data_IF_745879044162
#
_entry.id   IF_745879044162
#
_cell.length_a   1.000
_cell.length_b   1.000
_cell.length_c   1.000
_cell.angle_alpha   90.00
_cell.angle_beta   90.00
_cell.angle_gamma   90.00
#
_symmetry.space_group_name_H-M   'P 1'
#
loop_
_entity.id
_entity.type
_entity.pdbx_description
1 polymer ?
#
# COMPACT_ATOMS: atom_id res chain seq x y z
N UNK A 1 8.87 29.11 19.96
CA UNK A 1 9.44 28.48 19.23
C UNK A 1 8.37 27.01 18.70
N UNK A 2 7.10 27.13 18.49
CA UNK A 2 7.03 25.19 18.43
C UNK A 2 7.24 25.20 16.92
N UNK A 3 7.94 23.58 16.71
CA UNK A 3 9.11 23.10 15.97
C UNK A 3 7.63 22.56 14.57
N UNK A 4 7.31 23.52 13.49
CA UNK A 4 6.57 22.87 12.23
C UNK A 4 6.86 21.95 11.52
N UNK A 5 8.65 21.31 12.07
CA UNK A 5 9.07 19.75 11.41
C UNK A 5 8.23 18.83 11.99
N UNK A 6 7.26 18.87 13.14
CA UNK A 6 7.34 17.39 13.89
C UNK A 6 5.86 16.44 13.81
N UNK A 7 5.40 17.08 12.70
CA UNK A 7 4.02 15.59 12.31
C UNK A 7 4.37 15.77 10.97
N UNK A 8 5.46 14.47 10.79
CA UNK A 8 5.05 13.79 9.42
C UNK A 8 3.99 12.63 9.17
N UNK A 9 3.16 12.77 9.98
CA UNK A 9 1.87 12.28 9.95
C UNK A 9 0.72 12.98 9.71
N UNK A 10 0.74 14.62 9.86
CA UNK A 10 -0.38 15.23 9.57
C UNK A 10 0.57 15.55 8.00
N UNK A 11 1.61 16.31 7.09
CA UNK A 11 1.72 16.01 6.22
C UNK A 11 1.60 14.55 4.84
N UNK A 12 1.70 13.42 5.65
CA UNK A 12 1.12 11.87 4.77
C UNK A 12 -0.68 12.09 4.93
N UNK A 13 -1.47 12.72 5.84
CA UNK A 13 -2.83 12.37 5.95
C UNK A 13 -3.41 13.50 5.16
N UNK A 14 -2.73 15.07 5.36
CA UNK A 14 -2.93 15.74 3.84
C UNK A 14 -2.53 15.44 2.26
N UNK A 15 -1.40 14.64 2.66
CA UNK A 15 -1.22 13.88 0.97
C UNK A 15 -1.91 12.82 0.43
N UNK A 16 -2.67 11.99 1.76
CA UNK A 16 -3.87 11.32 1.30
C UNK A 16 -4.92 11.67 0.88
N UNK A 17 -5.76 12.88 1.70
CA UNK A 17 -6.36 13.87 1.35
C UNK A 17 -6.42 14.24 0.03
N UNK A 18 -5.26 15.44 -0.18
CA UNK A 18 -5.54 15.79 -1.20
C UNK A 18 -5.42 14.66 -2.64
N UNK A 19 -4.67 13.93 -2.52
CA UNK A 19 -4.53 12.43 -3.22
C UNK A 19 -6.47 12.03 -3.85
N UNK A 20 -7.00 11.87 -2.79
CA UNK A 20 -8.41 11.46 -2.66
C UNK A 20 -9.30 12.56 -3.41
N UNK A 21 -8.84 13.73 -3.17
CA UNK A 21 -9.63 14.91 -3.55
C UNK A 21 -10.25 14.86 -5.18
N UNK A 22 -8.90 14.07 -5.66
CA UNK A 22 -8.97 13.70 -7.47
C UNK A 22 -8.65 12.44 -7.88
N UNK A 23 -9.58 11.54 -7.14
CA UNK A 23 -9.37 10.32 -7.29
C UNK A 23 -10.91 10.09 -7.38
N UNK A 24 -11.50 8.88 -8.07
CA UNK A 24 -13.11 8.61 -8.13
C UNK A 24 -13.66 7.76 -6.91
N UNK A 25 -14.47 7.56 -6.63
CA UNK A 25 -15.11 7.07 -5.08
C UNK A 25 -15.60 5.70 -5.98
N UNK A 26 -15.45 4.69 -4.86
CA UNK A 26 -14.72 4.86 -3.53
C UNK A 26 -13.26 4.68 -3.65
N UNK A 27 -12.40 5.20 -2.84
CA UNK A 27 -10.99 6.01 -2.66
C UNK A 27 -10.68 5.78 -1.61
N UNK A 28 -8.74 5.18 -1.55
CA UNK A 28 -8.73 5.25 -0.44
C UNK A 28 -6.95 5.40 -0.67
N UNK A 29 -6.28 5.84 0.18
CA UNK A 29 -4.44 5.80 -0.10
C UNK A 29 -3.51 5.50 0.59
N UNK A 30 -2.89 5.24 0.73
CA UNK A 30 -1.61 4.63 1.81
C UNK A 30 -0.83 5.21 1.50
N UNK A 31 0.51 6.10 2.16
CA UNK A 31 1.49 7.10 2.18
C UNK A 31 2.30 6.84 3.16
N UNK A 32 3.17 7.02 2.58
CA UNK A 32 4.49 6.90 3.20
C UNK A 32 5.38 8.10 2.67
N UNK A 33 6.38 8.60 4.17
CA UNK A 33 7.69 9.53 3.46
C UNK A 33 7.50 10.24 2.31
N UNK A 34 6.04 11.08 2.48
CA UNK A 34 5.60 11.84 1.41
C UNK A 34 5.03 11.54 -0.11
N UNK A 35 5.22 10.44 -0.27
CA UNK A 35 4.50 9.60 -1.10
C UNK A 35 3.26 8.87 -0.86
N UNK A 36 2.77 8.99 -1.94
CA UNK A 36 1.13 7.92 -1.96
C UNK A 36 2.10 6.81 -2.90
N UNK A 37 1.72 5.77 -1.96
CA UNK A 37 2.93 4.32 -2.49
C UNK A 37 1.54 3.31 -2.68
N UNK A 38 0.00 3.68 -2.49
CA UNK A 38 -0.84 2.62 -3.23
C UNK A 38 -2.32 3.42 -2.92
N UNK A 39 -2.76 3.41 -4.04
CA UNK A 39 -4.18 3.99 -4.80
C UNK A 39 -5.25 2.78 -4.90
N UNK A 40 -6.58 2.87 -3.97
CA UNK A 40 -7.78 2.20 -4.83
C UNK A 40 -8.48 2.98 -4.66
N UNK A 41 -9.25 3.37 -6.24
CA UNK A 41 -10.09 4.63 -6.70
C UNK A 41 -10.78 3.40 -7.57
N UNK A 42 -12.44 4.23 -7.50
CA UNK A 42 -13.28 3.55 -8.12
C UNK A 42 -13.78 2.23 -8.25
N UNK A 43 -13.68 1.74 -6.87
CA UNK A 43 -14.11 0.59 -6.16
C UNK A 43 -15.64 0.85 -5.79
N UNK A 44 -16.37 -0.60 -6.14
CA UNK A 44 -17.96 -0.68 -5.06
C UNK A 44 -17.58 -0.83 -4.05
N UNK A 45 -17.11 -0.99 -3.45
CA UNK A 45 -17.17 -0.90 -1.92
C UNK A 45 -15.59 -0.45 -0.94
N UNK A 46 -15.91 -0.25 0.18
CA UNK A 46 -14.38 0.08 0.59
C UNK A 46 -13.79 -0.16 1.24
N UNK A 47 -13.83 -1.74 1.35
CA UNK A 47 -12.94 -3.21 1.46
C UNK A 47 -12.08 -3.71 0.80
N UNK A 48 -12.65 -3.42 -1.27
CA UNK A 48 -12.03 -3.51 -1.99
C UNK A 48 -10.94 -2.30 -2.46
N UNK A 49 -11.05 -1.22 -2.14
CA UNK A 49 -10.36 -0.34 -2.38
C UNK A 49 -9.24 -0.16 -0.99
N UNK A 50 -9.19 -0.75 -0.09
CA UNK A 50 -7.84 -0.97 0.75
C UNK A 50 -7.43 -2.01 0.39
N UNK A 51 -8.17 -3.45 0.15
CA UNK A 51 -7.10 -4.20 -0.58
C UNK A 51 -6.81 -4.15 -1.61
N UNK A 52 -6.80 -3.20 -2.43
CA UNK A 52 -6.35 -2.73 -3.53
C UNK A 52 -4.78 -2.15 -3.77
N UNK A 53 -5.40 -0.83 -2.77
CA UNK A 53 -4.46 0.30 -1.99
C UNK A 53 -3.64 -0.73 -1.60
N UNK A 54 -3.74 -1.40 -1.04
CA UNK A 54 -2.60 -2.39 0.18
C UNK A 54 -1.69 -2.81 -0.59
N UNK A 55 -2.44 -3.74 -1.52
CA UNK A 55 -1.72 -4.53 -2.50
C UNK A 55 -0.87 -3.88 -3.21
N UNK A 56 -1.19 -2.99 -3.45
CA UNK A 56 0.05 -1.71 -4.65
C UNK A 56 0.83 -1.24 -3.65
N UNK A 57 0.34 -0.77 -2.22
CA UNK A 57 1.59 -0.48 -1.48
C UNK A 57 2.44 -1.68 -1.07
N UNK A 58 1.93 -3.02 -0.49
CA UNK A 58 2.86 -4.07 -0.55
C UNK A 58 3.83 -4.46 -1.75
N UNK A 59 3.36 -3.85 -3.18
CA UNK A 59 4.15 -3.87 -4.05
C UNK A 59 5.22 -3.11 -4.14
N UNK A 60 4.78 -1.45 -3.62
CA UNK A 60 6.28 -1.00 -3.38
C UNK A 60 6.95 -1.08 -2.60
N UNK A 61 6.45 -1.79 -0.98
CA UNK A 61 7.56 -2.24 -0.31
C UNK A 61 8.73 -3.12 -0.78
N UNK A 62 7.74 -4.07 -1.38
CA UNK A 62 8.39 -5.67 -2.43
C UNK A 62 9.69 -5.17 -3.41
N UNK A 63 9.26 -4.03 -3.74
CA UNK A 63 10.56 -3.58 -5.21
C UNK A 63 11.64 -2.69 -4.71
N UNK A 64 11.73 -2.86 -2.78
CA UNK A 64 12.99 -2.14 -2.07
C UNK A 64 13.30 -3.06 -1.76
N UNK A 65 12.91 -4.47 -1.64
CA UNK A 65 13.85 -5.68 -0.66
C UNK A 65 15.57 -5.87 -1.67
N UNK A 66 15.88 -6.29 -0.92
CA UNK A 66 17.20 -6.85 -1.39
C UNK A 66 17.04 -8.37 -2.38
N UNK A 67 16.24 -9.03 -2.35
CA UNK A 67 15.85 -10.03 -3.18
C UNK A 67 16.02 -8.93 -4.37
N UNK A 68 15.16 -8.23 -4.67
CA UNK A 68 14.54 -7.86 -5.94
C UNK A 68 15.81 -6.78 -6.42
N UNK A 69 16.17 -6.23 -5.42
CA UNK A 69 17.38 -4.88 -5.88
C UNK A 69 18.66 -5.23 -6.27
N UNK A 70 19.08 -6.91 -5.82
CA UNK A 70 19.93 -7.53 -6.84
C UNK A 70 19.63 -8.87 -7.58
N UNK A 71 18.10 -8.62 -8.12
CA UNK A 71 18.22 -9.37 -9.26
C UNK A 71 18.67 -9.69 -10.42
N UNK A 72 19.73 -10.62 -10.98
CA UNK A 72 20.66 -10.67 -11.66
C UNK A 72 20.26 -10.37 -13.37
N UNK A 73 19.59 -8.93 -13.64
CA UNK A 73 19.21 -8.95 -14.94
C UNK A 73 20.37 -8.95 -16.13
N UNK A 74 20.32 -9.28 -17.07
CA UNK A 74 20.79 -8.87 -17.83
C UNK A 74 21.14 -7.40 -18.64
N UNK A 75 22.26 -6.88 -19.39
CA UNK A 75 22.83 -5.65 -19.41
C UNK A 75 21.74 -5.02 -20.48
N UNK A 76 21.71 -5.88 -21.51
CA UNK A 76 20.55 -5.63 -22.92
C UNK A 76 19.25 -5.29 -22.62
N UNK A 77 18.58 -5.73 -21.32
CA UNK A 77 17.45 -5.23 -21.01
C UNK A 77 17.10 -3.67 -20.68
N UNK A 78 16.02 -3.57 -21.19
CA UNK A 78 15.22 -2.34 -21.48
C UNK A 78 14.53 -2.33 -20.46
N UNK A 79 14.43 -1.08 -19.81
CA UNK A 79 14.03 -0.99 -18.49
C UNK A 79 12.28 -1.02 -18.56
N UNK A 80 11.23 -1.13 -19.89
CA UNK A 80 9.90 -1.67 -19.43
C UNK A 80 10.10 -2.96 -19.00
N UNK A 81 10.43 -3.48 -19.83
CA UNK A 81 11.09 -5.31 -19.72
C UNK A 81 11.69 -5.20 -18.67
N UNK A 82 12.17 -4.79 -17.66
CA UNK A 82 12.97 -4.90 -16.56
C UNK A 82 11.71 -4.61 -15.42
N UNK A 83 10.99 -3.54 -15.10
CA UNK A 83 10.08 -3.24 -14.74
C UNK A 83 9.10 -4.33 -14.53
N UNK A 84 8.26 -4.88 -15.73
CA UNK A 84 7.53 -5.80 -16.02
C UNK A 84 8.35 -7.11 -15.35
N UNK A 85 9.28 -7.38 -15.82
CA UNK A 85 10.10 -8.61 -14.99
C UNK A 85 9.91 -8.36 -12.89
N UNK A 86 10.20 -7.55 -12.86
CA UNK A 86 9.81 -7.05 -11.58
C UNK A 86 8.48 -7.59 -10.29
N UNK A 87 7.38 -6.57 -11.45
CA UNK A 87 6.04 -6.92 -11.49
C UNK A 87 5.58 -7.93 -11.30
N UNK A 88 5.58 -8.92 -12.34
CA UNK A 88 5.73 -10.70 -12.50
C UNK A 88 6.72 -11.25 -11.22
N UNK A 89 7.36 -11.17 -11.00
CA UNK A 89 8.62 -12.12 -10.10
C UNK A 89 8.11 -11.49 -8.43
N UNK A 90 7.52 -10.24 -8.27
CA UNK A 90 6.79 -10.28 -7.20
C UNK A 90 5.47 -10.73 -6.48
N UNK A 91 5.09 -11.00 -8.22
CA UNK A 91 3.46 -11.32 -7.54
C UNK A 91 3.35 -12.83 -7.71
N UNK A 92 2.07 -13.29 -8.22
CA UNK A 92 1.59 -14.36 -8.03
C UNK A 92 1.99 -15.24 -9.47
N UNK A 93 1.75 -14.59 -10.20
CA UNK A 93 2.00 -15.19 -11.52
C UNK A 93 3.95 -15.01 -12.31
N UNK A 94 4.93 -15.33 -10.52
CA UNK A 94 5.59 -15.26 -10.85
C UNK A 94 7.14 -16.26 -11.90
N UNK A 95 6.09 -17.48 -12.13
CA UNK A 95 6.21 -18.77 -12.94
C UNK A 95 6.28 -18.19 -14.60
N UNK A 96 5.77 -16.98 -14.54
CA UNK A 96 5.85 -16.22 -16.17
C UNK A 96 7.44 -15.63 -16.45
N UNK A 97 7.86 -15.41 -15.53
CA UNK A 97 9.14 -14.76 -15.66
C UNK A 97 10.06 -15.87 -15.05
N UNK A 98 9.95 -16.72 -14.38
CA UNK A 98 11.24 -17.96 -13.75
C UNK A 98 11.01 -19.48 -15.03
N UNK A 99 10.04 -19.63 -15.42
CA UNK A 99 9.86 -20.77 -15.92
C UNK A 99 11.02 -20.78 -17.15
N UNK A 100 11.69 -22.00 -17.41
CA UNK A 100 12.46 -22.34 -18.32
C UNK A 100 12.02 -22.16 -19.70
N UNK A 101 13.43 -21.05 -20.60
CA UNK A 101 12.80 -20.36 -21.74
C UNK A 101 12.69 -19.18 -21.05
N UNK A 102 12.15 -18.23 -20.34
CA UNK A 102 11.94 -17.40 -20.06
C UNK A 102 13.26 -16.86 -19.01
N UNK A 103 13.22 -16.90 -17.93
CA UNK A 103 14.33 -16.61 -17.21
C UNK A 103 15.40 -15.76 -18.11
N UNK A 104 15.84 -16.76 -18.97
CA UNK A 104 17.06 -16.62 -19.93
C UNK A 104 17.07 -15.44 -20.76
N UNK A 105 15.76 -14.87 -21.07
CA UNK A 105 15.38 -13.79 -21.62
C UNK A 105 15.77 -12.35 -20.80
N UNK A 106 15.52 -12.77 -19.66
CA UNK A 106 15.38 -11.55 -18.62
C UNK A 106 17.14 -11.30 -18.03
N UNK A 107 17.52 -12.60 -16.90
CA UNK A 107 18.51 -12.66 -15.91
C UNK A 107 19.61 -13.46 -16.92
N UNK A 108 20.67 -13.43 -16.37
CA UNK A 108 22.23 -13.51 -16.37
C UNK A 108 22.01 -14.64 -15.82
N UNK A 109 21.90 -15.56 -14.72
CA UNK A 109 21.09 -16.50 -14.14
C UNK A 109 19.72 -16.62 -13.44
N UNK A 110 19.04 -18.14 -13.59
CA UNK A 110 17.88 -17.84 -12.67
C UNK A 110 17.81 -17.39 -10.71
N UNK A 111 16.66 -16.63 -11.15
CA UNK A 111 16.46 -16.32 -9.32
C UNK A 111 16.29 -17.19 -8.85
N UNK A 112 16.26 -17.04 -7.40
CA UNK A 112 15.08 -18.20 -6.28
C UNK A 112 13.96 -17.47 -6.66
N UNK A 113 12.74 -18.12 -6.39
CA UNK A 113 11.80 -18.03 -5.97
C UNK A 113 11.57 -16.67 -4.86
N UNK A 114 11.12 -15.49 -4.94
CA UNK A 114 10.70 -14.62 -3.47
C UNK A 114 9.41 -15.47 -2.85
N UNK A 115 10.04 -16.50 -1.90
CA UNK A 115 8.64 -17.01 -1.38
C UNK A 115 7.43 -16.07 -0.76
N UNK A 116 6.08 -16.82 -0.14
CA UNK A 116 5.66 -15.90 0.33
C UNK A 116 5.82 -16.04 1.66
N UNK A 117 6.80 -16.82 2.49
CA UNK A 117 7.24 -16.03 3.78
C UNK A 117 8.04 -14.95 3.79
N UNK A 118 9.03 -14.83 2.39
CA UNK A 118 10.16 -14.40 2.51
C UNK A 118 9.17 -12.65 2.76
N UNK A 119 8.22 -12.65 1.38
CA UNK A 119 7.38 -11.44 0.88
C UNK A 119 7.33 -11.03 2.25
N UNK A 120 6.30 -11.83 3.36
CA UNK A 120 5.61 -11.67 4.82
C UNK A 120 7.00 -11.10 5.67
N UNK A 121 7.80 -11.67 6.01
CA UNK A 121 8.95 -11.22 6.76
C UNK A 121 9.54 -9.88 6.15
N UNK A 122 10.00 -9.45 4.71
CA UNK A 122 10.13 -7.69 4.89
C UNK A 122 8.82 -7.02 4.80
N UNK A 123 7.43 -7.53 4.62
CA UNK A 123 6.32 -6.50 4.85
C UNK A 123 5.91 -6.50 6.17
N UNK A 124 6.33 -7.29 7.49
CA UNK A 124 6.42 -6.96 8.80
C UNK A 124 7.08 -5.72 9.15
N UNK A 125 8.55 -5.92 8.32
CA UNK A 125 9.25 -4.66 8.54
C UNK A 125 8.43 -3.44 8.38
N UNK A 126 7.22 -3.51 7.89
CA UNK A 126 6.92 -1.88 7.30
C UNK A 126 6.42 -1.34 8.88
N UNK A 127 6.57 0.07 8.56
CA UNK A 127 5.51 0.78 9.57
C UNK A 127 5.81 2.32 9.19
N UNK A 128 4.94 2.68 9.83
CA UNK A 128 4.18 4.24 9.86
C UNK A 128 3.51 4.97 8.91
N UNK A 129 2.89 3.92 8.06
CA UNK A 129 2.46 4.33 7.13
C UNK A 129 1.06 4.64 7.03
N UNK A 130 0.28 5.83 6.84
CA UNK A 130 -0.89 6.58 6.95
C UNK A 130 -2.06 5.71 5.71
N UNK A 131 -3.10 5.83 5.93
CA UNK A 131 -4.07 5.61 5.25
C UNK A 131 -5.22 6.60 5.11
N UNK A 132 -5.41 7.25 4.01
CA UNK A 132 -6.61 7.87 4.21
C UNK A 132 -8.06 7.87 3.40
N UNK A 133 -9.07 8.06 3.58
CA UNK A 133 -10.33 7.60 2.93
C UNK A 133 -11.49 8.38 2.66
N UNK A 134 -11.69 8.42 1.20
CA UNK A 134 -12.91 9.50 1.16
C UNK A 134 -13.93 9.43 1.81
N UNK A 135 -14.40 8.49 2.57
CA UNK A 135 -15.82 8.40 3.20
C UNK A 135 -15.20 7.88 4.37
N UNK A 136 -16.63 7.77 5.16
CA UNK A 136 -16.09 6.36 6.70
C UNK A 136 -15.85 4.89 6.25
N UNK A 137 -15.11 4.09 6.99
CA UNK A 137 -15.12 3.19 7.16
C UNK A 137 -16.47 2.24 7.58
N UNK A 138 -17.21 1.15 7.20
CA UNK A 138 -18.47 0.79 7.43
C UNK A 138 -17.47 -0.40 8.36
N UNK A 139 -17.10 -0.71 7.86
CA UNK A 139 -16.67 -2.39 8.85
C UNK A 139 -15.34 -1.74 9.39
N UNK A 140 -14.67 -2.81 10.65
CA UNK A 140 -13.64 -2.69 11.15
C UNK A 140 -12.21 -3.72 10.23
N UNK A 141 -13.41 -4.91 9.37
CA UNK A 141 -12.22 -5.07 8.07
C UNK A 141 -11.04 -4.78 7.36
N UNK A 142 -11.56 -3.27 7.64
CA UNK A 142 -10.69 -2.33 6.52
C UNK A 142 -9.70 -1.88 7.50
N UNK A 143 -9.50 -2.00 8.64
CA UNK A 143 -8.20 -1.75 9.55
C UNK A 143 -7.76 -2.93 10.30
N UNK A 144 -8.36 -4.15 10.01
CA UNK A 144 -7.57 -5.56 10.05
C UNK A 144 -6.70 -5.38 8.50
N UNK A 145 -7.32 -5.06 7.55
CA UNK A 145 -6.77 -5.36 5.66
C UNK A 145 -5.49 -3.94 6.20
N UNK A 146 -5.31 -2.65 6.73
CA UNK A 146 -4.62 -1.73 6.66
C UNK A 146 -3.01 -2.36 7.38
N UNK A 147 -3.79 -2.94 8.90
CA UNK A 147 -2.57 -3.30 9.52
C UNK A 147 -1.73 -4.45 9.09
N UNK A 148 -2.29 -4.85 7.70
CA UNK A 148 -1.23 -6.17 7.23
C UNK A 148 0.03 -5.68 6.41
N UNK A 149 -0.45 -4.04 5.84
CA UNK A 149 0.29 -3.19 4.95
C UNK A 149 1.01 -2.16 6.03
N UNK A 150 1.51 -2.47 7.13
CA UNK A 150 2.03 -1.19 8.32
C UNK A 150 1.46 0.12 8.94
N UNK A 151 0.19 0.17 8.83
CA UNK A 151 -0.64 1.07 8.75
C UNK A 151 -0.32 1.52 10.06
N UNK A 152 -0.18 2.57 10.50
CA UNK A 152 -0.12 3.41 11.91
C UNK A 152 -1.02 4.61 12.17
N UNK A 153 -1.21 4.76 11.07
CA UNK A 153 -2.35 6.20 10.88
C UNK A 153 -3.46 6.54 9.98
N UNK A 154 -4.37 6.65 10.62
CA UNK A 154 -6.26 6.25 10.02
C UNK A 154 -6.25 8.01 9.38
N UNK A 155 -6.92 8.28 8.57
CA UNK A 155 -7.92 9.61 8.16
C UNK A 155 -8.98 9.38 7.52
N UNK A 156 -9.88 9.56 8.48
CA UNK A 156 -11.28 9.35 7.76
C UNK A 156 -12.40 10.40 7.97
N UNK A 157 -13.17 10.35 7.56
CA UNK A 157 -14.50 11.45 8.00
C UNK A 157 -15.15 11.42 9.10
N UNK A 158 -15.51 10.31 8.83
CA UNK A 158 -16.29 9.46 10.45
C UNK A 158 -17.75 9.78 10.11
N UNK A 159 -18.89 9.18 10.54
CA UNK A 159 -20.10 9.42 10.56
C UNK A 159 -20.56 8.60 10.32
N UNK A 160 -20.04 7.05 10.40
CA UNK A 160 -20.40 5.61 10.34
C UNK A 160 -21.63 5.07 11.72
N UNK A 161 -22.88 4.97 11.60
CA UNK A 161 -23.06 4.06 12.88
C UNK A 161 -22.13 3.54 13.69
N UNK A 162 -21.68 2.38 12.77
CA UNK A 162 -20.16 1.69 13.78
C UNK A 162 -18.72 1.93 13.38
N UNK A 163 -18.78 3.80 14.00
CA UNK A 163 -17.19 4.20 13.80
C UNK A 163 -16.49 3.86 15.02
N UNK A 164 -17.34 3.31 16.75
CA UNK A 164 -17.30 2.83 17.49
C UNK A 164 -16.17 1.54 17.09
N UNK A 165 -17.06 0.84 16.73
CA UNK A 165 -15.86 -0.45 16.14
C UNK A 165 -15.43 -0.66 15.50
N UNK A 166 -15.01 0.34 14.34
CA UNK A 166 -13.55 1.11 13.51
C UNK A 166 -12.37 1.56 14.70
N UNK A 167 -13.19 2.37 15.80
CA UNK A 167 -12.27 3.11 17.02
C UNK A 167 -11.51 1.86 17.88
N UNK A 168 -12.10 0.84 17.90
CA UNK A 168 -11.96 -0.29 18.78
C UNK A 168 -10.62 -1.27 17.96
N UNK A 169 -11.28 -1.42 17.01
CA UNK A 169 -9.83 -1.96 15.96
C UNK A 169 -8.71 -1.13 16.10
N UNK A 170 -8.50 0.17 15.95
CA UNK A 170 -7.50 0.85 16.03
C UNK A 170 -6.93 1.22 17.03
N UNK A 171 -7.51 0.89 18.08
CA UNK A 171 -7.16 0.92 19.73
C UNK A 171 -6.19 -0.75 19.54
N UNK A 172 -6.85 -1.61 19.81
CA UNK A 172 -6.20 -3.45 19.22
C UNK A 172 -4.83 -3.20 18.91
N UNK A 173 -4.74 -2.64 17.92
CA UNK A 173 -3.44 -2.12 16.78
C UNK A 173 -2.77 -1.15 17.29
N UNK A 174 -3.17 -0.38 18.11
CA UNK A 174 -2.09 0.86 18.76
C UNK A 174 -2.11 1.60 17.45
N UNK A 175 -3.27 1.84 16.75
CA UNK A 175 -3.10 2.95 15.70
C UNK A 175 -3.77 4.21 16.07
N UNK A 176 -2.81 4.98 15.54
CA UNK A 176 -3.94 7.02 15.37
C UNK A 176 -4.77 6.88 14.47
N UNK A 177 -6.03 7.25 14.73
CA UNK A 177 -6.87 7.70 13.48
C UNK A 177 -7.51 9.45 14.11
N UNK A 178 -7.95 10.19 13.29
CA UNK A 178 -8.17 11.28 13.31
C UNK A 178 -9.49 11.02 12.38
N UNK A 179 -10.66 11.25 13.03
CA UNK A 179 -11.68 12.00 11.88
C UNK A 179 -11.54 13.36 11.59
N UNK A 180 -11.61 13.62 10.35
CA UNK A 180 -11.30 14.78 9.65
C UNK A 180 -12.39 15.82 9.47
N UNK A 181 -13.78 15.18 9.54
CA UNK A 181 -15.09 15.89 9.15
C UNK A 181 -14.97 16.14 7.51
N UNK A 182 -14.38 15.75 6.82
CA UNK A 182 -14.19 15.85 5.59
C UNK A 182 -14.65 14.76 4.65
N UNK A 183 -15.67 14.63 3.92
CA UNK A 183 -15.85 13.94 2.97
C UNK A 183 -15.63 14.36 1.25
N UNK A 184 -14.49 13.16 1.12
CA UNK A 184 -14.62 13.49 -0.77
C UNK A 184 -14.90 12.64 -1.35
N UNK A 185 -16.19 12.07 -0.99
CA UNK A 185 -16.82 11.13 -1.72
C UNK A 185 -17.48 11.88 -2.64
N UNK A 186 -17.26 11.22 -3.70
CA UNK A 186 -17.95 11.63 -5.65
C UNK A 186 -17.28 10.61 -6.61
N UNK A 187 -18.28 11.01 -7.63
CA UNK A 187 -18.24 10.12 -8.80
C UNK A 187 -17.99 10.86 -10.14
#
# INVERSE_FOLDING_TARGET
HRDRHSFPTRRSSDLAMITLKYTQSNSVCFVKNGQAIGVGAGQQSRIHCVRLAGQKADNWLLRQSPQVLNLPFRDDIKRAERDNAIDLYIGEEYMDVLKDGEWERVFTEKPPVFTKEEKEEWLSQAEGITLGSDAFFPFSDNIERAKKSGVKYVAQPGGSIRDQDVIDACDKYDMVMSFTGLRLFHH
#
